data_IF_443671026332
#
_entry.id   IF_443671026332
#
_cell.length_a   1.000
_cell.length_b   1.000
_cell.length_c   1.000
_cell.angle_alpha   90.00
_cell.angle_beta   90.00
_cell.angle_gamma   90.00
#
_symmetry.space_group_name_H-M   'P 1'
#
loop_
_entity.id
_entity.type
_entity.pdbx_description
1 polymer ?
#
# COMPACT_ATOMS: atom_id res chain seq x y z
N UNK A 1 -27.84 34.30 -26.91
CA UNK A 1 -28.31 32.63 -25.75
C UNK A 1 -27.03 31.42 -25.94
N UNK A 2 -27.04 31.23 -27.38
CA UNK A 2 -26.14 30.12 -27.84
C UNK A 2 -24.64 30.27 -27.25
N UNK A 3 -23.97 31.63 -27.55
CA UNK A 3 -22.36 31.64 -27.21
C UNK A 3 -22.68 31.61 -25.53
N UNK A 4 -23.20 31.66 -24.51
CA UNK A 4 -23.57 31.51 -23.02
C UNK A 4 -23.39 30.26 -22.95
N UNK A 5 -24.38 29.22 -23.70
CA UNK A 5 -24.34 27.65 -23.30
C UNK A 5 -22.87 27.26 -23.91
N UNK A 6 -22.50 27.55 -24.76
CA UNK A 6 -21.23 26.97 -25.42
C UNK A 6 -19.94 27.29 -24.05
N UNK A 7 -19.91 28.52 -23.72
CA UNK A 7 -18.76 28.65 -22.75
C UNK A 7 -18.81 27.63 -21.23
N UNK A 8 -20.14 27.62 -20.91
CA UNK A 8 -20.68 26.72 -19.90
C UNK A 8 -20.28 25.01 -20.38
N UNK A 9 -20.69 24.56 -20.90
CA UNK A 9 -20.09 23.50 -21.59
C UNK A 9 -19.12 23.39 -21.55
N UNK A 10 -17.99 24.31 -22.09
CA UNK A 10 -16.69 24.31 -21.79
C UNK A 10 -16.06 24.38 -20.76
N UNK A 11 -16.61 25.06 -19.73
CA UNK A 11 -16.16 25.22 -18.25
C UNK A 11 -16.35 24.08 -17.68
N UNK A 12 -17.81 22.91 -17.87
CA UNK A 12 -17.88 21.72 -17.44
C UNK A 12 -17.04 21.11 -17.97
N UNK A 13 -16.89 20.86 -19.17
CA UNK A 13 -15.44 20.07 -19.80
C UNK A 13 -14.50 20.06 -18.36
N UNK A 14 -13.78 21.22 -18.83
CA UNK A 14 -12.44 21.62 -17.98
C UNK A 14 -12.40 20.59 -16.91
N UNK A 15 -13.67 20.87 -15.94
CA UNK A 15 -13.90 20.11 -14.36
C UNK A 15 -13.42 18.73 -14.58
N UNK A 16 -14.32 18.07 -15.44
CA UNK A 16 -14.29 16.79 -15.81
C UNK A 16 -12.66 16.38 -16.15
N UNK A 17 -11.74 17.07 -16.94
CA UNK A 17 -10.80 16.20 -17.16
C UNK A 17 -9.57 16.60 -15.78
N UNK A 18 -9.96 17.76 -15.12
CA UNK A 18 -9.16 18.33 -14.23
C UNK A 18 -8.58 17.47 -12.74
N UNK A 19 -9.52 16.70 -12.24
CA UNK A 19 -9.50 15.56 -11.41
C UNK A 19 -9.05 14.36 -11.75
N UNK A 20 -7.73 13.62 -12.17
CA UNK A 20 -7.45 12.73 -12.81
C UNK A 20 -6.06 12.39 -11.53
N UNK A 21 -6.40 10.94 -11.00
CA UNK A 21 -5.55 10.61 -10.38
C UNK A 21 -5.89 8.71 -10.67
N UNK A 22 -4.76 8.32 -10.64
CA UNK A 22 -4.31 6.34 -11.19
C UNK A 22 -3.07 6.41 -10.14
N UNK A 23 -3.55 4.99 -9.78
CA UNK A 23 -2.65 3.99 -8.90
C UNK A 23 -2.26 3.04 -9.81
N UNK A 24 -1.25 2.21 -9.97
CA UNK A 24 -0.93 1.26 -10.23
C UNK A 24 -0.03 0.57 -9.63
N UNK A 25 -0.11 -0.46 -9.00
CA UNK A 25 0.67 -1.60 -8.47
C UNK A 25 1.32 -2.71 -8.72
N UNK A 26 2.66 -2.53 -8.81
CA UNK A 26 3.62 -3.40 -9.48
C UNK A 26 3.17 -4.88 -9.42
N UNK A 27 3.75 -5.84 -10.36
CA UNK A 27 2.94 -7.23 -10.70
C UNK A 27 4.14 -7.98 -9.70
N UNK A 28 5.14 -7.54 -9.88
CA UNK A 28 6.11 -8.51 -9.30
C UNK A 28 6.35 -7.51 -7.65
N UNK A 29 6.85 -8.92 -7.21
CA UNK A 29 7.27 -8.59 -5.56
C UNK A 29 8.07 -8.81 -5.21
N UNK A 30 9.24 -8.04 -4.58
CA UNK A 30 10.39 -8.66 -4.05
C UNK A 30 10.27 -9.05 -2.87
N UNK A 31 10.75 -10.75 -2.09
CA UNK A 31 10.65 -10.64 -0.88
C UNK A 31 12.70 -10.52 -0.69
N UNK A 32 12.78 -10.28 0.79
CA UNK A 32 14.19 -10.09 1.01
C UNK A 32 14.32 -10.85 2.19
N UNK A 33 15.54 -11.31 2.93
CA UNK A 33 15.68 -11.68 4.39
C UNK A 33 16.46 -11.00 4.89
N UNK A 34 16.20 -10.37 6.19
CA UNK A 34 16.42 -9.05 6.63
C UNK A 34 17.67 -9.85 8.05
N UNK A 35 18.24 -9.33 8.34
CA UNK A 35 19.08 -8.86 9.17
C UNK A 35 18.91 -9.62 10.99
N UNK A 36 17.47 -10.00 10.46
CA UNK A 36 16.71 -10.84 12.09
C UNK A 36 16.14 -12.15 11.37
N UNK A 37 15.07 -12.22 12.18
CA UNK A 37 14.41 -13.70 12.28
C UNK A 37 13.07 -13.11 11.09
N UNK A 38 12.86 -12.43 10.49
CA UNK A 38 12.10 -11.68 9.38
C UNK A 38 12.00 -12.20 8.19
N UNK A 39 11.34 -12.04 7.15
CA UNK A 39 11.66 -11.65 5.73
C UNK A 39 10.75 -10.33 5.50
N UNK A 40 11.38 -9.91 4.64
CA UNK A 40 10.63 -8.30 4.47
C UNK A 40 9.74 -8.77 2.85
N UNK A 41 8.41 -8.15 2.66
CA UNK A 41 7.83 -8.08 1.27
C UNK A 41 7.78 -6.91 1.01
N UNK A 42 7.93 -6.49 0.03
CA UNK A 42 7.97 -4.67 -0.91
C UNK A 42 7.08 -5.31 -1.52
N UNK A 43 6.31 -4.15 -1.39
CA UNK A 43 5.08 -3.74 -2.31
C UNK A 43 5.15 -2.28 -3.21
N UNK A 44 5.14 -2.55 -4.16
CA UNK A 44 5.24 -0.77 -4.63
C UNK A 44 4.51 -0.43 -5.54
N UNK A 45 3.80 0.88 -5.56
CA UNK A 45 2.64 1.35 -6.39
C UNK A 45 2.89 2.62 -6.70
N UNK A 46 3.34 2.47 -8.08
CA UNK A 46 3.27 4.06 -8.77
C UNK A 46 1.64 4.99 -8.80
N UNK A 47 1.30 6.03 -8.05
CA UNK A 47 0.99 6.90 -8.33
C UNK A 47 1.26 7.92 -9.23
N UNK A 48 0.09 8.32 -10.11
CA UNK A 48 0.26 9.20 -11.20
C UNK A 48 -1.14 10.35 -10.91
N UNK A 49 -0.84 11.46 -10.98
CA UNK A 49 -2.23 12.34 -10.99
C UNK A 49 -1.69 13.77 -11.00
N UNK A 50 -3.14 14.55 -11.03
CA UNK A 50 -2.94 16.26 -10.97
C UNK A 50 -3.10 16.69 -9.88
N UNK A 51 -2.31 17.92 -9.13
CA UNK A 51 -2.60 18.81 -8.16
C UNK A 51 -4.07 18.52 -7.58
N UNK A 52 -3.93 19.76 -6.24
CA UNK A 52 -5.42 19.67 -5.77
C UNK A 52 -5.76 21.11 -6.68
N UNK A 53 -7.10 20.65 -6.63
CA UNK A 53 -7.93 21.94 -7.71
C UNK A 53 -8.11 23.00 -6.07
N UNK A 54 -8.73 22.84 -5.36
CA UNK A 54 -8.72 23.99 -4.00
C UNK A 54 -7.55 24.41 -3.97
N UNK A 55 -6.22 24.34 -4.30
CA UNK A 55 -5.33 25.14 -4.22
C UNK A 55 -4.38 25.78 -5.56
N UNK A 56 -5.67 25.76 -6.79
CA UNK A 56 -5.50 25.56 -8.51
C UNK A 56 -4.33 24.65 -8.52
N UNK A 57 -3.37 24.19 -8.01
CA UNK A 57 -2.62 23.44 -8.64
C UNK A 57 -2.85 22.59 -9.44
N UNK A 58 -2.69 22.72 -11.23
CA UNK A 58 -2.49 21.79 -12.02
C UNK A 58 -1.62 21.22 -12.17
N UNK A 59 -0.77 21.00 -11.78
CA UNK A 59 0.75 20.61 -11.76
C UNK A 59 0.76 18.75 -11.80
N UNK A 60 1.31 17.78 -13.00
CA UNK A 60 1.36 16.35 -12.75
C UNK A 60 1.93 16.24 -11.63
N UNK A 61 1.95 15.39 -10.38
CA UNK A 61 2.95 14.60 -9.88
C UNK A 61 2.58 13.18 -10.01
N UNK A 62 4.02 12.63 -9.96
CA UNK A 62 4.46 11.22 -9.83
C UNK A 62 5.76 10.67 -8.79
N UNK A 63 4.65 10.03 -7.83
CA UNK A 63 5.87 9.27 -6.84
C UNK A 63 5.20 7.63 -6.43
N UNK A 64 6.23 7.30 -5.99
CA UNK A 64 6.31 5.75 -5.82
C UNK A 64 5.91 5.89 -4.36
N UNK A 65 4.86 5.23 -4.07
CA UNK A 65 4.63 4.46 -2.65
C UNK A 65 5.10 2.97 -2.43
N UNK A 66 5.40 2.80 -1.05
CA UNK A 66 5.71 1.64 -0.70
C UNK A 66 5.11 0.98 0.53
N UNK A 67 4.52 0.11 0.59
CA UNK A 67 4.26 -1.07 1.83
C UNK A 67 5.07 -2.55 1.69
N UNK A 68 5.77 -2.25 3.01
CA UNK A 68 5.69 -3.27 3.95
C UNK A 68 5.54 -4.55 4.39
N UNK A 69 5.49 -5.49 4.31
CA UNK A 69 4.96 -6.05 5.40
C UNK A 69 6.25 -7.38 5.73
N UNK A 70 6.08 -7.47 6.70
CA UNK A 70 7.24 -8.19 7.81
C UNK A 70 6.31 -9.48 8.30
N UNK A 71 7.14 -10.50 8.07
CA UNK A 71 6.71 -12.05 8.35
C UNK A 71 7.81 -13.63 8.91
N UNK A 72 8.10 -14.08 9.13
CA UNK A 72 8.91 -15.07 9.73
C UNK A 72 8.75 -16.67 9.33
N UNK A 73 7.76 -16.67 8.28
CA UNK A 73 7.96 -17.70 7.48
C UNK A 73 8.10 -17.37 5.95
N UNK A 74 9.31 -18.21 4.68
CA UNK A 74 9.26 -17.80 3.48
C UNK A 74 7.97 -18.48 2.96
N UNK A 75 7.19 -19.68 2.91
CA UNK A 75 6.78 -20.32 2.11
C UNK A 75 5.38 -20.69 3.37
N UNK A 76 4.16 -21.09 2.22
CA UNK A 76 2.70 -21.39 2.56
C UNK A 76 1.88 -19.85 3.05
N UNK A 77 0.66 -20.07 4.08
CA UNK A 77 -0.16 -19.13 4.24
C UNK A 77 0.23 -18.79 5.78
N UNK A 78 0.25 -17.35 5.41
CA UNK A 78 0.77 -16.54 6.84
C UNK A 78 -0.87 -15.90 7.34
N UNK A 79 -0.89 -16.37 8.34
CA UNK A 79 -2.27 -15.35 9.02
C UNK A 79 -1.80 -13.88 9.26
N UNK A 80 -3.22 -12.69 9.70
CA UNK A 80 -2.55 -11.51 9.45
C UNK A 80 -1.99 -11.30 10.84
N UNK A 81 -2.37 -12.13 11.37
CA UNK A 81 -1.92 -12.02 13.41
C UNK A 81 -0.22 -12.09 13.66
N UNK A 82 0.24 -12.94 12.50
CA UNK A 82 1.74 -12.90 12.25
C UNK A 82 2.58 -12.31 11.34
N UNK A 83 1.52 -11.39 10.99
CA UNK A 83 2.09 -10.26 9.87
C UNK A 83 2.21 -8.45 10.48
N UNK A 84 3.47 -7.86 10.20
CA UNK A 84 3.81 -6.60 10.27
C UNK A 84 3.29 -6.14 9.36
N UNK A 85 2.70 -5.33 9.16
CA UNK A 85 2.04 -4.15 7.88
C UNK A 85 2.87 -2.74 8.20
N UNK A 86 3.34 -1.99 7.37
CA UNK A 86 4.46 -0.72 7.66
C UNK A 86 4.59 0.01 6.30
N UNK A 87 3.86 1.74 5.96
CA UNK A 87 4.34 1.95 4.96
C UNK A 87 5.81 2.92 5.30
N UNK A 88 6.32 2.34 6.35
CA UNK A 88 8.25 2.47 6.60
C UNK A 88 8.64 1.71 6.73
N UNK A 89 10.09 1.40 5.28
CA UNK A 89 11.25 0.19 5.79
C UNK A 89 11.16 -0.10 7.17
N UNK A 90 11.31 -0.59 8.07
CA UNK A 90 11.85 -1.45 9.09
C UNK A 90 11.20 -0.83 10.38
N UNK A 91 9.92 -0.20 10.15
CA UNK A 91 9.12 0.36 11.55
C UNK A 91 8.66 -0.83 12.05
N UNK A 92 8.79 -2.25 12.48
CA UNK A 92 8.14 -2.92 13.31
C UNK A 92 7.40 -2.38 14.35
N UNK A 93 6.96 -1.54 14.51
CA UNK A 93 6.51 -1.02 16.02
C UNK A 93 5.48 0.01 16.16
N UNK A 94 4.19 0.34 16.57
CA UNK A 94 3.59 1.14 16.66
C UNK A 94 4.67 3.14 17.07
N UNK A 95 4.04 3.70 16.18
CA UNK A 95 3.17 4.11 15.78
C UNK A 95 2.45 3.62 14.22
N UNK A 96 3.58 2.95 13.86
CA UNK A 96 4.28 2.70 12.27
C UNK A 96 2.92 1.22 11.53
N UNK A 97 3.63 0.01 12.46
CA UNK A 97 2.54 -0.90 12.63
C UNK A 97 1.27 -0.34 12.21
N UNK A 98 0.10 -1.29 11.51
CA UNK A 98 -0.91 -1.05 11.49
C UNK A 98 -1.82 -2.28 12.49
N UNK A 99 -2.18 -2.24 13.34
CA UNK A 99 -3.50 -2.96 13.92
C UNK A 99 -4.71 -3.31 13.48
N UNK A 100 -5.04 -4.64 13.96
CA UNK A 100 -6.28 -5.17 13.87
C UNK A 100 -6.38 -5.21 12.19
N UNK A 101 -5.54 -6.39 12.14
CA UNK A 101 -5.85 -6.84 10.62
C UNK A 101 -6.23 -8.18 10.37
N UNK A 102 -6.98 -8.48 9.44
CA UNK A 102 -7.48 -9.70 8.87
C UNK A 102 -6.80 -9.93 7.56
N UNK A 103 -7.41 -11.27 7.47
CA UNK A 103 -6.76 -12.01 6.31
C UNK A 103 -5.20 -12.80 6.10
N UNK A 104 -4.69 -13.02 5.08
CA UNK A 104 -3.74 -13.59 5.16
C UNK A 104 -2.84 -13.06 3.96
N UNK A 105 -1.44 -13.59 3.73
CA UNK A 105 -0.27 -13.85 2.57
C UNK A 105 -0.50 -15.17 2.01
N UNK A 106 -0.44 -15.51 1.00
CA UNK A 106 0.01 -17.34 0.97
C UNK A 106 1.15 -16.99 -0.09
N UNK A 107 2.09 -17.62 0.17
CA UNK A 107 3.48 -17.68 -0.49
C UNK A 107 4.04 -19.03 -1.10
N UNK A 108 4.21 -19.13 -2.00
CA UNK A 108 4.69 -20.22 -3.40
C UNK A 108 5.93 -19.68 -3.77
N UNK A 109 6.18 -20.28 -4.53
CA UNK A 109 8.03 -20.90 -5.28
C UNK A 109 8.02 -19.56 -6.34
N UNK A 110 7.09 -19.23 -7.01
CA UNK A 110 7.00 -17.93 -7.96
C UNK A 110 5.97 -16.37 -7.49
N UNK A 111 5.21 -17.66 -6.90
CA UNK A 111 4.04 -16.25 -6.64
C UNK A 111 3.69 -15.84 -5.21
N UNK A 112 3.03 -14.85 -5.08
CA UNK A 112 2.29 -14.21 -3.83
C UNK A 112 0.94 -13.71 -3.58
N UNK A 113 -0.07 -14.36 -3.00
CA UNK A 113 -1.25 -14.06 -2.90
C UNK A 113 -1.65 -13.22 -1.44
N UNK A 114 -1.68 -11.47 -1.74
CA UNK A 114 -2.18 -10.67 -0.81
C UNK A 114 -3.47 -10.98 -0.83
N UNK A 115 -4.29 -11.30 0.70
CA UNK A 115 -5.74 -11.20 0.94
C UNK A 115 -6.33 -10.35 2.35
N UNK A 116 -6.09 -9.49 2.44
CA UNK A 116 -6.22 -8.45 3.60
C UNK A 116 -7.45 -7.82 3.38
N UNK A 117 -7.66 -7.69 4.75
CA UNK A 117 -8.60 -6.48 5.13
C UNK A 117 -8.49 -5.75 6.38
N UNK A 118 -8.97 -4.43 6.07
CA UNK A 118 -8.35 -3.42 7.38
C UNK A 118 -10.27 -2.57 8.08
N UNK A 119 -10.05 -2.32 9.11
CA UNK A 119 -11.69 -2.36 10.02
C UNK A 119 -11.94 -1.21 9.48
N UNK A 120 -12.74 -0.51 8.87
CA UNK A 120 -13.73 -0.13 8.90
C UNK A 120 -14.31 1.09 10.12
N UNK A 121 -14.05 1.87 10.78
CA UNK A 121 -14.55 2.86 12.01
C UNK A 121 -15.43 3.50 11.66
N UNK A 122 -17.08 3.68 12.62
CA UNK A 122 -17.70 4.09 13.35
C UNK A 122 -17.46 5.65 13.85
N UNK A 123 -17.71 6.20 14.00
CA UNK A 123 -17.32 7.69 15.94
C UNK A 123 -17.50 6.66 16.87
N UNK A 124 -16.48 6.57 17.83
CA UNK A 124 -16.40 5.78 18.97
C UNK A 124 -15.36 4.90 18.35
N UNK A 125 -14.76 4.80 17.48
CA UNK A 125 -14.03 3.42 17.50
C UNK A 125 -14.51 2.10 17.67
N UNK A 126 -15.66 1.58 17.08
CA UNK A 126 -16.07 0.65 17.12
C UNK A 126 -15.88 0.22 15.35
N UNK A 127 -15.39 -0.86 15.25
CA UNK A 127 -15.07 -1.66 13.86
C UNK A 127 -16.45 -1.85 13.70
N UNK A 128 -17.10 -1.33 12.33
CA UNK A 128 -18.44 -1.11 11.77
C UNK A 128 -18.28 -2.30 11.01
N UNK A 129 -17.66 -2.63 10.05
CA UNK A 129 -17.15 -3.52 8.92
C UNK A 129 -15.54 -3.61 8.20
N UNK A 130 -15.74 -4.54 7.74
CA UNK A 130 -14.25 -4.99 6.63
C UNK A 130 -14.26 -4.42 6.16
N UNK A 131 -13.06 -3.64 5.59
CA UNK A 131 -13.10 -3.61 3.92
C UNK A 131 -11.76 -4.24 3.86
N UNK A 132 -11.93 -4.85 1.91
CA UNK A 132 -10.88 -5.79 1.01
C UNK A 132 -9.42 -4.72 1.33
N UNK A 133 -8.31 -4.70 1.29
CA UNK A 133 -7.32 -4.27 1.01
C UNK A 133 -7.26 -3.94 -0.89
N UNK A 134 -7.11 -2.65 -0.98
CA UNK A 134 -7.24 -2.35 -2.33
C UNK A 134 -6.19 -2.78 -3.06
N UNK A 135 -4.84 -3.14 -2.52
CA UNK A 135 -3.84 -4.30 -3.24
C UNK A 135 -4.08 -5.34 -2.82
N UNK A 136 -4.99 -6.36 -2.70
CA UNK A 136 -5.33 -7.40 -2.90
C UNK A 136 -4.91 -8.30 -4.16
N UNK A 137 -4.61 -9.05 -4.13
CA UNK A 137 -4.36 -9.92 -5.70
C UNK A 137 -2.72 -11.06 -5.37
N UNK A 138 -2.72 -11.55 -6.46
CA UNK A 138 -1.68 -12.45 -7.17
C UNK A 138 -0.37 -11.53 -7.56
N UNK A 139 0.57 -11.86 -6.98
CA UNK A 139 1.99 -10.94 -7.75
C UNK A 139 3.05 -12.52 -7.89
N UNK A 140 3.79 -12.26 -8.73
CA UNK A 140 5.20 -12.31 -9.25
C UNK A 140 6.04 -12.26 -8.27
N UNK A 141 6.84 -13.40 -7.73
CA UNK A 141 7.24 -13.68 -7.08
C UNK A 141 9.54 -13.28 -6.92
N UNK A 142 9.72 -12.00 -6.93
CA UNK A 142 11.15 -12.08 -7.03
C UNK A 142 12.09 -12.12 -5.87
N UNK A 143 12.95 -13.30 -5.35
CA UNK A 143 13.26 -13.61 -4.54
C UNK A 143 15.02 -12.85 -4.81
N UNK A 144 15.16 -11.81 -3.78
CA UNK A 144 16.41 -11.36 -3.51
C UNK A 144 16.98 -11.96 -2.09
N UNK A 145 17.31 -13.15 -1.89
CA UNK A 145 17.88 -13.72 -0.58
C UNK A 145 19.38 -13.45 -0.21
N UNK A 146 20.02 -12.64 -1.16
CA UNK A 146 21.33 -12.42 -0.92
C UNK A 146 21.75 -11.10 -0.69
N UNK A 147 20.43 -10.53 -0.65
CA UNK A 147 20.65 -9.12 -0.25
C UNK A 147 20.40 -8.72 1.44
N UNK A 148 21.25 -8.98 2.86
CA UNK A 148 21.30 -8.74 3.72
C UNK A 148 20.42 -7.49 3.80
N UNK A 149 19.39 -7.64 4.36
CA UNK A 149 18.59 -6.50 4.16
C UNK A 149 19.01 -5.39 5.64
N UNK A 150 20.09 -4.32 5.45
CA UNK A 150 20.51 -3.73 6.53
C UNK A 150 19.68 -2.92 7.46
N UNK A 151 18.61 -2.65 7.37
CA UNK A 151 17.78 -2.66 8.27
C UNK A 151 17.87 -2.56 9.51
N UNK A 152 17.88 -1.65 10.65
CA UNK A 152 18.18 -1.66 11.91
C UNK A 152 16.41 -2.33 12.81
N UNK A 153 16.07 -3.52 12.75
CA UNK A 153 14.94 -3.40 13.52
C UNK A 153 15.37 -3.44 15.03
N UNK A 154 15.58 -2.58 15.87
CA UNK A 154 15.46 -2.31 16.82
C UNK A 154 13.81 -1.47 17.41
N UNK A 155 13.47 -2.59 18.43
CA UNK A 155 12.37 -2.01 19.36
C UNK A 155 12.76 -0.88 19.83
N UNK A 156 11.94 0.25 19.18
CA UNK A 156 12.01 1.98 19.83
C UNK A 156 11.73 2.16 21.61
N UNK A 157 10.93 0.63 22.25
CA UNK A 157 10.47 0.85 23.69
C UNK A 157 11.51 -0.52 24.31
N UNK A 158 12.44 -1.08 23.85
CA UNK A 158 13.45 -1.78 24.28
C UNK A 158 14.94 -0.74 24.93
N UNK A 159 14.78 0.67 25.03
CA UNK A 159 15.66 1.55 25.41
C UNK A 159 15.29 2.48 26.86
#
# INVERSE_FOLDING_TARGET
>A
MEKRRLVILFMLFIFIFSCHHKEETDKYVTIRKTNSKFYELELTTLNTGRGNLHNMDFSKFEFKEHLWIYFNNLYGKIGADSLIWTTERGRLYYPWKKEKIKGYIFIDTNMVEINLFYPYYKEGGTIEHWEPYTKNGRYQLELELDSISKVNLKNPRAM
#
